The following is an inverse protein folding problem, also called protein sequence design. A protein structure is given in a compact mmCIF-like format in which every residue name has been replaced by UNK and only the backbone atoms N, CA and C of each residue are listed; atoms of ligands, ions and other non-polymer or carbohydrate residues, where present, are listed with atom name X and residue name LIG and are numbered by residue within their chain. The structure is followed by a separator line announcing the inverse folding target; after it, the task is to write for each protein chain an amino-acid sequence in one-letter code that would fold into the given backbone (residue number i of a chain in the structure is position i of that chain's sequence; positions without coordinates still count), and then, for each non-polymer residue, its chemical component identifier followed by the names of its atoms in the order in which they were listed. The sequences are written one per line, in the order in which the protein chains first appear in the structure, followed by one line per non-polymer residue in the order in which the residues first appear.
data_IF_436914568571
#
_entry.id   IF_436914568571
#
_cell.length_a   1.000
_cell.length_b   1.000
_cell.length_c   1.000
_cell.angle_alpha   90.00
_cell.angle_beta   90.00
_cell.angle_gamma   90.00
#
_symmetry.space_group_name_H-M   'P 1'
#
loop_
_entity.id
_entity.type
_entity.pdbx_description
1 polymer ?
#
# COMPACT_ATOMS: atom_id res chain seq x y z
N UNK A 1 -42.90 5.15 -37.50
CA UNK A 1 -42.84 5.15 -36.32
C UNK A 1 -41.36 4.55 -35.92
N UNK A 2 -40.84 5.79 -35.43
CA UNK A 2 -39.22 5.39 -35.14
C UNK A 2 -39.10 6.89 -34.11
N UNK A 3 -38.46 6.36 -33.19
CA UNK A 3 -38.54 6.90 -31.99
C UNK A 3 -37.68 6.02 -31.22
N UNK A 4 -36.20 6.19 -31.75
CA UNK A 4 -34.61 6.33 -30.42
C UNK A 4 -34.82 6.66 -29.01
N UNK A 5 -35.53 6.16 -27.89
CA UNK A 5 -35.21 6.65 -27.06
C UNK A 5 -33.51 6.07 -26.32
N UNK A 6 -32.81 6.94 -26.63
CA UNK A 6 -31.08 6.77 -25.76
C UNK A 6 -31.37 7.19 -23.91
N UNK A 7 -31.47 6.64 -23.01
CA UNK A 7 -31.48 7.25 -21.72
C UNK A 7 -30.49 8.06 -21.47
N UNK A 8 -30.55 9.37 -21.35
CA UNK A 8 -30.09 10.26 -20.85
C UNK A 8 -29.35 10.11 -19.78
N UNK A 9 -27.77 10.36 -19.46
CA UNK A 9 -27.18 9.95 -18.18
C UNK A 9 -27.68 11.27 -17.02
N UNK A 10 -28.36 10.67 -16.00
CA UNK A 10 -28.21 11.25 -14.77
C UNK A 10 -26.86 10.91 -13.53
N UNK A 11 -26.02 10.95 -13.92
CA UNK A 11 -24.90 11.06 -13.62
C UNK A 11 -24.67 12.48 -12.63
N UNK A 12 -24.15 12.71 -11.40
CA UNK A 12 -24.20 14.16 -11.08
C UNK A 12 -24.65 15.28 -10.36
N UNK A 13 -25.77 14.29 -9.25
CA UNK A 13 -25.79 15.37 -7.85
C UNK A 13 -26.32 14.50 -7.15
N UNK A 14 -25.31 14.78 -5.89
CA UNK A 14 -26.33 14.00 -4.63
C UNK A 14 -27.29 14.81 -3.77
N UNK A 15 -28.18 13.97 -4.41
CA UNK A 15 -29.45 13.65 -3.65
C UNK A 15 -29.52 13.80 -2.42
N UNK A 16 -30.13 14.95 -1.64
CA UNK A 16 -30.36 15.28 0.25
C UNK A 16 -31.40 13.72 0.87
N UNK A 17 -30.53 13.35 1.84
CA UNK A 17 -31.47 12.23 2.63
C UNK A 17 -30.91 11.05 1.92
N UNK A 18 -29.80 10.40 1.39
CA UNK A 18 -29.01 9.09 1.16
C UNK A 18 -28.78 8.42 2.55
N UNK A 19 -28.73 7.39 2.93
CA UNK A 19 -28.34 6.77 4.06
C UNK A 19 -27.00 6.82 4.12
N UNK A 20 -26.31 7.15 5.36
CA UNK A 20 -24.39 6.52 5.37
C UNK A 20 -24.21 5.50 5.04
N UNK A 21 -22.93 5.02 3.74
CA UNK A 21 -22.72 3.95 3.50
C UNK A 21 -22.09 3.41 4.36
N UNK A 22 -21.76 3.80 5.49
CA UNK A 22 -20.92 2.97 6.85
C UNK A 22 -21.53 2.92 7.95
N UNK A 23 -22.69 2.70 8.18
CA UNK A 23 -23.90 2.21 9.02
C UNK A 23 -23.37 1.76 10.56
N UNK A 24 -22.42 0.68 10.18
CA UNK A 24 -21.64 0.15 11.11
C UNK A 24 -20.35 0.61 11.49
N UNK A 25 -19.38 1.81 11.05
CA UNK A 25 -18.40 2.62 11.53
C UNK A 25 -18.74 3.08 12.97
N UNK A 26 -17.77 3.15 13.88
CA UNK A 26 -17.52 4.11 14.77
C UNK A 26 -17.33 5.56 14.51
N UNK A 27 -18.77 6.09 15.33
CA UNK A 27 -19.35 7.61 15.23
C UNK A 27 -17.87 8.42 14.59
N UNK A 28 -16.71 7.88 16.01
CA UNK A 28 -15.48 9.03 15.46
C UNK A 28 -14.51 8.67 13.64
N UNK A 29 -14.69 7.54 13.43
CA UNK A 29 -14.19 6.88 11.90
C UNK A 29 -15.20 7.73 11.33
N UNK A 30 -16.73 8.15 11.26
CA UNK A 30 -17.32 8.71 10.78
C UNK A 30 -17.72 10.25 10.18
N UNK A 31 -16.98 10.64 11.45
CA UNK A 31 -16.53 11.98 11.56
C UNK A 31 -15.87 12.36 10.94
N UNK A 32 -14.93 11.76 11.01
CA UNK A 32 -13.27 12.29 10.46
C UNK A 32 -13.45 12.28 8.40
N UNK A 33 -14.30 10.66 8.64
CA UNK A 33 -14.67 10.33 7.26
C UNK A 33 -15.93 11.86 6.22
N UNK A 34 -16.51 12.10 7.28
CA UNK A 34 -17.28 13.37 6.92
C UNK A 34 -16.83 14.55 6.89
N UNK A 35 -15.62 14.80 7.67
CA UNK A 35 -14.84 15.98 7.53
C UNK A 35 -14.01 15.91 6.18
N UNK A 36 -13.55 15.26 6.12
CA UNK A 36 -12.41 14.76 4.67
C UNK A 36 -13.53 15.26 3.31
N UNK A 37 -14.87 14.33 3.88
CA UNK A 37 -15.43 14.99 2.15
C UNK A 37 -15.91 15.95 2.18
N UNK A 38 -15.95 17.37 3.29
CA UNK A 38 -16.01 18.24 2.79
C UNK A 38 -15.59 19.24 1.76
N UNK A 39 -14.20 19.11 2.00
CA UNK A 39 -12.91 19.45 1.24
C UNK A 39 -11.92 18.22 0.82
N UNK A 40 -12.27 17.95 -0.29
CA UNK A 40 -11.61 16.90 -1.07
C UNK A 40 -9.92 16.91 -1.22
N UNK A 41 -9.12 16.50 -0.31
CA UNK A 41 -7.87 16.63 -0.55
C UNK A 41 -7.05 17.16 -1.76
N UNK A 42 -7.76 15.77 -3.12
CA UNK A 42 -6.84 15.05 -3.47
C UNK A 42 -7.51 16.58 -5.05
N UNK A 43 -8.12 17.73 -4.27
CA UNK A 43 -8.29 18.72 -5.81
C UNK A 43 -7.17 19.40 -5.41
N UNK A 44 -6.48 19.85 -4.39
CA UNK A 44 -5.02 20.14 -4.25
C UNK A 44 -4.09 20.18 -5.25
N UNK A 45 -2.80 20.66 -5.44
CA UNK A 45 -1.61 20.16 -5.82
C UNK A 45 -1.36 19.29 -5.06
N UNK A 46 -0.65 18.11 -5.96
CA UNK A 46 -0.13 17.01 -5.54
C UNK A 46 0.59 17.25 -4.01
N UNK A 47 1.73 18.43 -4.65
CA UNK A 47 2.22 18.60 -3.25
C UNK A 47 1.82 19.22 -1.85
N UNK A 48 0.76 19.57 -1.82
CA UNK A 48 0.26 20.21 -0.78
C UNK A 48 -0.41 19.05 -0.28
N UNK A 49 -1.37 18.34 -1.01
CA UNK A 49 -1.91 16.92 -0.58
C UNK A 49 -1.33 16.16 0.49
N UNK A 50 0.20 15.80 -0.63
CA UNK A 50 1.22 14.91 0.62
C UNK A 50 1.34 15.35 1.68
N UNK A 51 1.76 16.93 1.97
CA UNK A 51 1.79 17.70 3.19
C UNK A 51 1.01 17.41 3.82
N UNK A 52 -0.73 17.95 3.63
CA UNK A 52 -1.58 17.63 4.99
C UNK A 52 -1.81 16.41 4.86
N UNK A 53 -1.83 15.04 4.61
CA UNK A 53 -1.32 13.94 4.69
C UNK A 53 -0.51 13.37 5.55
N UNK A 54 0.38 14.20 5.60
CA UNK A 54 1.70 14.05 6.45
C UNK A 54 1.60 14.59 7.81
N UNK A 55 1.01 15.83 7.56
CA UNK A 55 0.09 16.37 9.09
C UNK A 55 -0.98 15.95 9.63
N UNK A 56 -1.39 15.35 8.79
CA UNK A 56 -3.00 14.28 9.13
C UNK A 56 -2.38 13.13 10.36
N UNK A 57 -1.68 12.26 9.64
CA UNK A 57 -1.21 11.33 10.62
C UNK A 57 0.09 11.52 11.89
N UNK A 58 0.73 12.96 11.67
CA UNK A 58 1.26 13.10 13.13
C UNK A 58 -0.13 13.52 14.00
N UNK A 59 -1.04 14.18 13.79
CA UNK A 59 -2.09 14.57 14.54
C UNK A 59 -2.68 13.70 15.37
N UNK A 60 -3.09 12.36 14.30
CA UNK A 60 -4.27 11.77 13.84
C UNK A 60 -3.88 10.27 14.43
N UNK A 61 -2.61 9.53 13.84
CA UNK A 61 -2.02 8.61 13.86
C UNK A 61 -1.34 7.93 15.11
N UNK A 62 -0.79 7.12 15.15
CA UNK A 62 -0.43 6.57 16.56
C UNK A 62 0.69 7.19 17.67
N UNK A 63 0.79 7.29 18.38
CA UNK A 63 2.06 7.88 19.33
C UNK A 63 3.39 7.48 19.04
N UNK A 64 4.00 8.12 18.66
CA UNK A 64 5.36 7.35 18.25
C UNK A 64 5.84 6.84 19.44
N UNK A 65 6.33 5.90 18.78
CA UNK A 65 7.57 4.56 20.41
C UNK A 65 8.72 4.77 19.71
N UNK A 66 9.53 5.10 20.45
CA UNK A 66 10.95 4.99 20.81
C UNK A 66 11.36 3.56 20.17
N UNK A 67 12.75 3.37 19.86
CA UNK A 67 12.80 1.95 19.08
C UNK A 67 14.61 2.06 19.92
N UNK A 68 14.95 0.57 20.04
CA UNK A 68 16.27 0.29 20.45
C UNK A 68 17.51 0.95 19.17
N UNK A 69 17.03 0.87 18.36
CA UNK A 69 17.74 1.59 16.87
C UNK A 69 17.18 1.82 15.72
N UNK A 70 17.75 2.71 15.46
CA UNK A 70 17.14 3.34 13.87
C UNK A 70 18.25 3.07 12.92
N UNK A 71 18.36 3.15 11.66
CA UNK A 71 19.09 3.19 10.73
C UNK A 71 18.50 3.99 9.09
N UNK A 72 19.08 4.92 8.81
CA UNK A 72 18.55 5.45 8.03
C UNK A 72 19.50 5.45 6.69
N UNK A 73 19.03 4.61 5.62
CA UNK A 73 20.03 4.69 4.42
C UNK A 73 19.49 5.12 3.14
N UNK A 74 20.82 5.44 2.49
CA UNK A 74 20.36 6.18 0.96
C UNK A 74 20.58 5.02 0.04
N UNK A 75 19.82 4.64 -0.83
CA UNK A 75 20.46 3.19 -1.82
C UNK A 75 20.12 3.54 -3.33
N UNK A 76 21.03 3.37 -3.93
CA UNK A 76 21.18 3.94 -5.36
C UNK A 76 20.00 2.83 -5.91
N UNK A 77 18.99 3.13 -7.24
CA UNK A 77 18.41 2.83 -7.91
C UNK A 77 18.69 2.92 -9.42
N UNK A 78 18.70 1.94 -10.16
CA UNK A 78 19.16 2.21 -11.95
C UNK A 78 18.02 2.66 -12.91
N UNK A 79 16.82 2.03 -11.97
CA UNK A 79 15.56 2.85 -13.55
C UNK A 79 15.37 4.05 -13.36
N UNK A 80 15.90 4.83 -14.65
CA UNK A 80 15.85 6.44 -14.66
C UNK A 80 14.54 6.43 -15.75
N UNK A 81 14.00 7.87 -15.20
CA UNK A 81 13.50 8.11 -15.90
C UNK A 81 13.10 7.81 -17.89
N UNK A 82 12.48 7.61 -18.69
CA UNK A 82 12.65 7.27 -20.25
C UNK A 82 13.01 8.78 -20.96
N UNK A 83 12.70 10.30 -20.39
CA UNK A 83 12.76 11.38 -20.77
C UNK A 83 13.65 12.39 -21.03
N UNK A 84 15.11 11.69 -19.92
CA UNK A 84 16.01 13.06 -19.67
C UNK A 84 17.50 11.88 -20.84
N UNK A 85 17.57 12.36 -22.38
CA UNK A 85 18.24 11.62 -23.03
C UNK A 85 19.65 12.71 -22.56
N UNK A 86 19.42 13.44 -21.59
CA UNK A 86 20.45 14.88 -21.44
C UNK A 86 21.06 14.29 -20.31
N UNK A 87 21.31 13.36 -19.32
CA UNK A 87 22.40 13.70 -18.02
C UNK A 87 23.08 13.02 -18.25
N UNK A 88 24.30 13.80 -18.19
CA UNK A 88 25.93 13.33 -17.70
C UNK A 88 26.19 12.30 -16.61
N UNK A 89 27.18 11.46 -16.71
CA UNK A 89 27.58 10.27 -16.05
C UNK A 89 27.34 10.55 -14.37
N UNK A 90 27.86 12.41 -14.20
CA UNK A 90 28.08 12.52 -12.72
C UNK A 90 26.96 13.12 -12.39
N UNK A 91 25.60 13.34 -12.97
CA UNK A 91 24.29 13.90 -12.60
C UNK A 91 23.24 12.33 -11.99
N UNK A 92 23.54 11.45 -12.98
CA UNK A 92 22.78 10.23 -12.80
C UNK A 92 23.20 9.89 -11.56
N UNK A 93 24.21 10.00 -10.40
CA UNK A 93 24.51 9.76 -9.42
C UNK A 93 23.35 10.15 -7.80
N UNK A 94 22.87 11.69 -7.76
CA UNK A 94 22.64 11.81 -7.28
C UNK A 94 20.83 12.23 -7.35
N UNK A 95 20.25 12.17 -8.36
CA UNK A 95 18.76 11.87 -8.58
C UNK A 95 18.22 10.49 -8.82
N UNK A 96 18.90 9.43 -8.43
CA UNK A 96 18.78 8.16 -8.34
C UNK A 96 18.62 7.09 -6.94
N UNK A 97 18.24 7.79 -6.45
CA UNK A 97 18.49 6.91 -4.65
C UNK A 97 17.03 7.09 -4.12
N UNK A 98 16.84 6.46 -3.71
CA UNK A 98 15.58 5.78 -3.10
C UNK A 98 15.79 5.76 -0.87
N UNK A 99 15.16 6.34 -0.02
CA UNK A 99 15.51 5.82 1.16
C UNK A 99 15.17 4.65 1.97
N UNK A 100 15.61 4.34 2.73
CA UNK A 100 15.10 3.33 3.80
C UNK A 100 15.39 3.00 5.01
N UNK A 101 14.61 2.92 5.93
CA UNK A 101 14.13 3.30 7.50
C UNK A 101 14.66 2.48 7.89
N UNK A 102 15.39 1.47 8.67
CA UNK A 102 15.42 0.55 9.45
C UNK A 102 14.70 0.49 10.82
N UNK A 103 13.84 0.30 11.35
CA UNK A 103 13.02 -0.21 13.26
C UNK A 103 13.87 -1.50 13.44
N UNK A 104 15.08 -1.38 14.38
CA UNK A 104 15.24 -2.75 15.43
C UNK A 104 13.91 -2.49 16.46
N UNK A 105 13.62 -3.45 16.91
CA UNK A 105 13.01 -3.71 17.95
C UNK A 105 13.70 -4.16 19.25
N UNK A 106 14.75 -4.85 18.64
CA UNK A 106 16.02 -5.48 19.74
C UNK A 106 17.35 -5.48 19.09
N UNK A 107 18.37 -4.89 19.43
CA UNK A 107 20.11 -4.77 18.81
C UNK A 107 20.72 -6.21 18.65
N UNK A 108 20.32 -7.08 19.74
CA UNK A 108 21.24 -8.24 20.45
C UNK A 108 21.14 -9.56 18.83
N UNK A 109 20.30 -9.59 18.23
CA UNK A 109 19.88 -10.63 17.29
C UNK A 109 19.86 -10.53 16.13
N UNK A 110 20.20 -11.15 15.00
CA UNK A 110 19.44 -11.51 13.73
C UNK A 110 17.80 -11.50 13.63
N UNK A 111 17.24 -10.83 13.17
CA UNK A 111 15.86 -10.68 13.89
C UNK A 111 15.38 -11.03 12.11
N UNK A 112 13.97 -11.47 11.94
CA UNK A 112 12.99 -11.56 11.17
C UNK A 112 12.77 -10.21 10.61
N UNK A 113 12.48 -10.15 9.32
CA UNK A 113 12.38 -8.65 8.47
C UNK A 113 11.58 -8.97 7.64
N UNK A 114 10.56 -7.22 7.45
CA UNK A 114 9.83 -7.48 6.91
C UNK A 114 9.57 -5.76 6.18
N UNK A 115 9.62 -6.00 5.45
CA UNK A 115 10.81 -5.05 3.90
C UNK A 115 9.08 -4.21 3.90
N UNK A 116 8.92 -3.02 4.10
CA UNK A 116 7.46 -2.39 4.26
C UNK A 116 7.27 -1.34 3.09
N UNK A 117 6.39 -1.64 2.65
CA UNK A 117 5.70 -0.88 1.16
C UNK A 117 4.38 0.35 1.83
N UNK A 118 4.82 1.64 1.97
CA UNK A 118 3.80 2.37 2.52
C UNK A 118 2.69 2.29 1.46
N UNK A 119 1.60 2.83 1.94
CA UNK A 119 0.32 3.25 1.14
C UNK A 119 0.33 4.83 1.01
N UNK A 120 -0.80 4.73 0.21
CA UNK A 120 -0.74 6.07 -0.06
C UNK A 120 -1.91 5.92 -2.11
N UNK A 121 -2.00 4.92 -2.61
CA UNK A 121 -2.00 5.13 -4.11
C UNK A 121 -1.20 5.12 -5.19
N UNK A 122 0.22 5.23 -4.68
CA UNK A 122 2.09 5.43 -5.30
C UNK A 122 1.61 7.34 -5.84
N UNK A 123 1.02 7.54 -4.41
CA UNK A 123 0.96 9.83 -4.79
C UNK A 123 1.04 9.95 -3.77
N UNK A 124 0.88 9.64 -2.79
CA UNK A 124 1.11 10.16 -1.71
C UNK A 124 1.73 9.44 -0.70
N UNK A 125 2.04 9.40 0.51
CA UNK A 125 2.74 8.99 1.37
C UNK A 125 3.79 9.08 1.67
N UNK A 126 4.78 8.27 2.29
CA UNK A 126 6.34 8.56 2.61
C UNK A 126 6.66 7.44 3.95
N UNK A 127 7.83 7.40 4.01
CA UNK A 127 8.29 6.75 5.15
C UNK A 127 8.32 7.63 6.56
N UNK A 128 7.99 9.05 6.03
CA UNK A 128 7.67 9.84 7.48
C UNK A 128 6.16 9.51 7.87
N UNK A 129 5.11 9.44 7.10
CA UNK A 129 3.84 9.49 6.89
C UNK A 129 3.40 7.92 7.92
N UNK A 130 4.43 6.93 7.98
CA UNK A 130 4.53 5.67 8.14
C UNK A 130 5.16 5.21 9.25
N UNK A 131 5.93 6.26 10.09
CA UNK A 131 6.82 5.78 10.66
C UNK A 131 6.49 5.94 12.01
N UNK A 132 5.23 6.24 12.55
CA UNK A 132 4.76 5.61 13.71
C UNK A 132 4.19 4.44 13.46
N UNK A 133 3.60 3.92 12.64
CA UNK A 133 3.19 2.19 12.13
C UNK A 133 3.96 1.53 12.08
N UNK A 134 5.34 1.70 11.43
CA UNK A 134 6.53 0.80 11.23
C UNK A 134 6.97 0.72 12.91
N UNK A 135 7.42 1.98 14.02
CA UNK A 135 7.62 1.55 14.88
C UNK A 135 6.74 0.47 15.93
N UNK A 136 5.21 0.74 14.91
CA UNK A 136 4.48 -0.07 16.24
C UNK A 136 4.01 -1.55 15.57
N UNK A 137 4.52 -1.66 14.58
CA UNK A 137 5.01 -3.08 14.22
C UNK A 137 6.26 -3.76 14.43
N UNK A 138 7.35 -2.88 13.88
CA UNK A 138 8.41 -3.28 14.68
C UNK A 138 8.16 -4.17 16.31
N UNK A 139 8.26 -3.29 17.13
CA UNK A 139 7.59 -3.21 18.55
C UNK A 139 6.78 -4.79 19.13
N UNK A 140 5.60 -4.39 18.31
CA UNK A 140 4.41 -5.39 18.87
C UNK A 140 4.59 -6.95 17.91
N UNK A 141 5.23 -7.02 16.65
CA UNK A 141 5.70 -8.09 15.83
C UNK A 141 6.91 -8.34 15.64
N UNK A 142 7.52 -7.79 17.16
CA UNK A 142 9.22 -8.43 17.39
C UNK A 142 10.07 -8.73 16.32
N UNK A 143 10.05 -8.14 14.83
CA UNK A 143 10.88 -7.89 13.86
C UNK A 143 10.97 -6.97 13.29
N UNK A 144 12.25 -6.69 12.82
CA UNK A 144 13.00 -5.40 11.93
C UNK A 144 11.81 -5.57 11.08
N UNK A 145 11.41 -3.74 10.79
CA UNK A 145 10.52 -3.62 9.91
C UNK A 145 11.63 -2.56 8.89
N UNK A 146 11.83 -2.45 7.61
CA UNK A 146 12.82 -1.70 6.72
C UNK A 146 11.54 -1.09 5.98
N UNK A 147 11.39 -0.03 5.99
CA UNK A 147 10.56 0.78 5.65
C UNK A 147 11.04 1.61 4.65
N UNK A 148 10.18 1.39 3.21
CA UNK A 148 10.59 1.72 1.46
C UNK A 148 10.15 3.30 1.23
N UNK A 149 11.10 3.94 0.92
CA UNK A 149 10.57 5.42 0.21
C UNK A 149 10.50 5.11 -1.38
N UNK A 150 10.27 4.79 -1.71
CA UNK A 150 9.95 4.19 -3.20
C UNK A 150 9.41 5.74 -3.81
N UNK A 151 9.82 5.81 -4.93
CA UNK A 151 9.90 7.13 -5.93
C UNK A 151 7.92 7.27 -6.17
N UNK A 152 7.63 8.37 -6.24
CA UNK A 152 5.51 8.43 -6.04
C UNK A 152 5.69 8.98 -7.74
N UNK A 153 4.38 8.76 -7.84
CA UNK A 153 3.91 9.15 -8.84
C UNK A 153 2.95 10.86 -8.51
N UNK A 154 2.71 11.60 -9.64
CA UNK A 154 3.23 11.50 -11.25
C UNK A 154 4.35 11.68 -11.21
N UNK A 155 5.63 12.28 -10.66
CA UNK A 155 6.71 12.86 -11.15
C UNK A 155 7.41 11.24 -11.47
N UNK A 156 7.30 10.19 -11.07
CA UNK A 156 7.36 9.04 -11.93
C UNK A 156 6.54 8.00 -11.71
N UNK A 157 6.00 7.76 -12.34
CA UNK A 157 4.51 7.00 -13.29
C UNK A 157 5.43 5.46 -13.08
N UNK A 158 4.04 4.67 -13.47
CA UNK A 158 4.32 3.23 -13.80
C UNK A 158 5.28 2.82 -14.47
N UNK A 159 5.88 1.52 -14.90
CA UNK A 159 6.42 1.01 -13.06
C UNK A 159 7.20 1.29 -12.50
N UNK A 160 7.77 2.60 -12.75
CA UNK A 160 9.18 3.23 -11.36
C UNK A 160 9.15 2.44 -9.80
N UNK A 161 7.57 3.12 -9.28
CA UNK A 161 7.79 2.43 -8.21
C UNK A 161 7.85 0.79 -7.48
N UNK A 162 7.57 0.08 -8.68
CA UNK A 162 7.72 -1.12 -8.91
C UNK A 162 9.02 -1.55 -8.66
N UNK A 163 9.88 -0.83 -9.54
CA UNK A 163 11.24 -1.25 -10.08
C UNK A 163 11.98 -0.89 -8.81
N UNK A 164 11.25 0.55 -7.68
CA UNK A 164 11.71 0.73 -6.99
C UNK A 164 12.10 -0.56 -5.34
N UNK A 165 11.07 -0.78 -5.64
CA UNK A 165 10.55 -1.72 -4.47
C UNK A 165 11.11 -2.79 -5.00
N UNK A 166 11.39 -3.38 -5.96
CA UNK A 166 12.31 -4.62 -6.09
C UNK A 166 13.82 -4.56 -5.87
N UNK A 167 14.13 -3.28 -6.30
CA UNK A 167 15.51 -2.94 -6.10
C UNK A 167 15.68 -2.51 -4.48
N UNK A 168 15.26 -2.02 -4.01
CA UNK A 168 15.36 -2.33 -2.37
C UNK A 168 15.15 -3.39 -1.91
N UNK A 169 14.33 -4.29 -2.26
CA UNK A 169 14.19 -6.40 -1.86
C UNK A 169 15.37 -6.65 -2.18
N UNK A 170 15.94 -6.50 -3.58
CA UNK A 170 17.11 -6.92 -4.16
C UNK A 170 18.45 -6.11 -3.05
N UNK A 171 18.81 -4.64 -2.63
CA UNK A 171 19.89 -4.52 -1.66
C UNK A 171 19.27 -5.01 -0.73
N UNK A 172 18.74 -5.49 -0.02
CA UNK A 172 18.08 -5.70 1.24
C UNK A 172 18.35 -7.24 1.07
N UNK A 173 18.47 -8.05 0.44
CA UNK A 173 19.07 -9.34 0.19
C UNK A 173 20.43 -9.56 0.18
N UNK A 174 20.78 -8.75 -1.24
CA UNK A 174 22.18 -8.49 -1.12
C UNK A 174 23.60 -7.91 -0.07
N UNK A 175 22.71 -7.59 0.44
CA UNK A 175 23.44 -6.82 1.97
C UNK A 175 23.17 -7.46 3.43
N UNK A 176 22.17 -8.29 3.38
CA UNK A 176 21.48 -8.58 4.53
C UNK A 176 22.96 -9.01 6.03
N UNK A 177 23.93 -9.29 5.46
CA UNK A 177 25.14 -9.25 6.47
C UNK A 177 25.28 -8.10 7.25
N UNK A 178 25.66 -7.00 6.39
CA UNK A 178 25.67 -5.43 6.97
C UNK A 178 24.74 -5.01 7.32
N UNK A 179 23.49 -5.22 7.74
CA UNK A 179 22.29 -5.19 7.76
C UNK A 179 21.75 -5.86 8.95
N UNK A 180 23.06 -6.96 9.50
CA UNK A 180 22.44 -7.63 10.21
C UNK A 180 20.75 -8.68 10.38
N UNK A 181 20.65 -8.84 9.37
CA UNK A 181 19.75 -9.19 8.39
C UNK A 181 19.52 -11.06 8.43
N UNK A 182 18.88 -12.16 8.58
CA UNK A 182 18.49 -13.20 8.18
C UNK A 182 17.95 -12.94 6.95
N UNK A 183 18.55 -13.77 6.10
CA UNK A 183 18.10 -14.18 4.75
C UNK A 183 17.05 -15.08 4.64
N UNK A 184 17.13 -16.05 5.47
CA UNK A 184 15.85 -16.84 5.32
C UNK A 184 14.90 -16.59 6.05
N UNK A 185 14.74 -15.48 7.02
CA UNK A 185 13.38 -14.88 7.52
C UNK A 185 12.89 -13.41 6.71
N UNK A 186 13.28 -13.06 5.40
CA UNK A 186 12.93 -11.66 5.56
C UNK A 186 11.20 -12.23 4.02
N UNK A 187 10.32 -11.20 4.67
CA UNK A 187 9.09 -11.22 3.78
C UNK A 187 8.64 -9.56 3.35
N UNK A 188 7.99 -9.55 2.82
CA UNK A 188 7.60 -8.37 1.70
C UNK A 188 5.95 -7.96 2.61
N UNK A 189 5.69 -6.99 3.19
CA UNK A 189 4.47 -6.14 3.03
C UNK A 189 4.25 -4.67 2.61
N UNK A 190 3.13 -4.53 3.13
CA UNK A 190 2.69 -3.07 2.90
C UNK A 190 0.66 -3.17 3.21
N UNK A 191 0.10 -1.43 2.98
CA UNK A 191 -0.46 -0.78 3.12
C UNK A 191 -1.16 -0.75 1.84
N UNK A 192 -2.40 -0.94 1.18
CA UNK A 192 -3.51 -0.52 0.13
C UNK A 192 -2.34 -0.58 -1.12
N UNK A 193 -1.66 0.27 -1.81
CA UNK A 193 -0.59 0.18 -2.68
C UNK A 193 0.83 -0.03 -2.80
N UNK A 194 0.78 -0.04 -1.25
CA UNK A 194 1.88 -0.89 -0.92
C UNK A 194 2.13 -2.33 -0.56
N UNK A 195 1.07 -2.58 -0.06
CA UNK A 195 0.52 -3.44 -0.37
C UNK A 195 0.44 -4.43 -1.77
N UNK A 196 0.06 -4.13 -2.73
CA UNK A 196 0.48 -4.23 -3.99
C UNK A 196 1.85 -4.51 -4.67
N UNK A 197 2.65 -2.96 -4.10
CA UNK A 197 3.94 -3.47 -4.18
C UNK A 197 4.26 -5.04 -3.75
N UNK A 198 3.82 -4.94 -2.07
CA UNK A 198 4.43 -6.47 -1.80
C UNK A 198 4.07 -7.62 -2.87
N UNK A 199 3.48 -7.61 -3.46
CA UNK A 199 2.39 -8.95 -4.10
C UNK A 199 2.72 -8.88 -5.22
N UNK A 200 3.34 -7.79 -6.29
CA UNK A 200 4.49 -7.84 -7.38
C UNK A 200 5.68 -8.69 -7.00
N UNK A 201 6.55 -8.03 -5.85
CA UNK A 201 7.78 -8.43 -5.43
C UNK A 201 7.19 -10.44 -5.45
N UNK A 202 6.65 -10.60 -4.92
CA UNK A 202 6.26 -12.19 -4.77
C UNK A 202 5.97 -12.57 -5.79
N UNK A 203 5.77 -12.00 -7.11
CA UNK A 203 5.21 -12.30 -8.11
C UNK A 203 6.31 -12.37 -9.53
N UNK A 204 7.78 -13.21 -9.34
CA UNK A 204 8.49 -13.30 -10.14
C UNK A 204 8.11 -13.26 -11.92
N UNK A 205 7.07 -13.79 -11.91
CA UNK A 205 6.60 -14.73 -13.17
C UNK A 205 5.92 -13.20 -14.15
N UNK A 206 6.03 -12.08 -13.08
CA UNK A 206 5.35 -10.72 -13.69
C UNK A 206 5.72 -9.96 -14.39
N UNK A 207 7.05 -9.80 -13.65
CA UNK A 207 8.38 -9.46 -13.47
C UNK A 207 9.09 -9.44 -14.57
N UNK A 208 9.32 -10.15 -15.64
CA UNK A 208 10.03 -10.69 -17.10
C UNK A 208 10.01 -8.88 -17.87
N UNK A 209 8.87 -8.58 -17.82
CA UNK A 209 9.08 -6.98 -19.08
C UNK A 209 9.76 -6.10 -17.84
N UNK A 210 9.76 -6.05 -16.91
CA UNK A 210 10.69 -5.15 -16.13
C UNK A 210 11.83 -5.16 -16.31
N UNK A 211 12.82 -3.71 -16.28
CA UNK A 211 14.16 -3.72 -15.99
C UNK A 211 15.27 -4.27 -15.10
N UNK A 212 14.43 -4.42 -13.90
CA UNK A 212 14.50 -5.50 -12.69
C UNK A 212 13.55 -6.28 -12.18
N UNK A 213 13.98 -7.79 -11.79
CA UNK A 213 13.28 -8.61 -11.32
C UNK A 213 13.71 -8.76 -9.68
N UNK A 214 13.14 -9.41 -9.00
CA UNK A 214 13.87 -9.75 -7.11
C UNK A 214 13.88 -11.28 -7.55
N UNK A 215 15.59 -11.30 -7.09
CA UNK A 215 16.53 -12.54 -6.89
C UNK A 215 15.94 -13.45 -6.40
N UNK A 216 15.17 -13.31 -5.38
CA UNK A 216 14.92 -14.38 -3.94
C UNK A 216 13.26 -13.83 -4.02
N UNK A 217 12.69 -15.23 -3.48
CA UNK A 217 10.99 -15.18 -3.09
C UNK A 217 11.08 -14.65 -1.70
N UNK A 218 10.35 -13.73 -1.71
CA UNK A 218 10.24 -13.21 -0.20
C UNK A 218 9.38 -14.64 0.91
N UNK A 219 10.07 -15.12 2.14
CA UNK A 219 9.63 -15.84 2.97
C UNK A 219 8.35 -15.68 3.83
N UNK A 220 7.58 -14.86 3.33
CA UNK A 220 6.29 -13.95 3.48
C UNK A 220 5.56 -13.07 3.08
N UNK A 221 4.10 -12.71 2.73
CA UNK A 221 3.49 -11.64 2.41
C UNK A 221 2.40 -10.85 3.80
N UNK A 222 3.22 -9.45 3.87
CA UNK A 222 2.00 -9.18 4.92
C UNK A 222 1.20 -7.71 4.33
N UNK A 223 -0.10 -8.45 3.66
CA UNK A 223 -1.06 -7.61 2.87
C UNK A 223 -2.18 -6.46 3.46
N UNK A 224 -2.14 -5.59 3.82
CA UNK A 224 -3.19 -4.84 4.94
C UNK A 224 -4.35 -3.99 3.99
N UNK A 225 -5.04 -4.33 3.17
CA UNK A 225 -6.25 -3.76 2.73
C UNK A 225 -5.46 -3.42 1.19
N UNK A 226 -5.26 -4.76 0.02
CA UNK A 226 -4.30 -4.45 -0.58
C UNK A 226 -4.88 -4.11 -1.69
N UNK A 227 -3.94 -3.35 -3.08
CA UNK A 227 -4.51 -2.55 -3.84
C UNK A 227 -4.48 -4.22 -5.11
N UNK A 228 -5.15 -4.88 -5.26
CA UNK A 228 -4.75 -5.45 -6.02
C UNK A 228 -5.31 -5.48 -7.31
N UNK A 229 -6.59 -4.82 -7.51
CA UNK A 229 -6.69 -4.54 -8.91
C UNK A 229 -7.48 -3.22 -8.95
N UNK A 230 -7.04 -2.73 -10.04
CA UNK A 230 -7.16 -1.08 -10.30
C UNK A 230 -8.23 -0.76 -11.54
N UNK A 231 -8.62 -1.84 -12.07
CA UNK A 231 -10.27 -2.50 -13.27
C UNK A 231 -11.34 -1.11 -12.34
N UNK A 232 -11.69 -1.24 -10.93
CA UNK A 232 -12.82 -1.16 -10.68
C UNK A 232 -13.94 -1.38 -11.07
N UNK A 233 -14.42 -2.58 -11.17
CA UNK A 233 -14.99 -3.43 -11.67
C UNK A 233 -16.64 -3.76 -10.15
N UNK A 234 -16.07 -3.82 -9.31
CA UNK A 234 -16.73 -4.63 -8.43
C UNK A 234 -17.47 -3.68 -7.95
N UNK A 235 -18.65 -4.32 -6.90
CA UNK A 235 -19.61 -4.05 -5.99
C UNK A 235 -18.74 -2.97 -5.48
N UNK A 236 -18.18 -3.31 -4.34
CA UNK A 236 -17.50 -2.52 -3.55
C UNK A 236 -17.02 -1.03 -3.93
N UNK A 237 -15.93 -1.12 -5.24
CA UNK A 237 -15.89 0.10 -5.47
C UNK A 237 -16.86 0.67 -6.04
N UNK A 238 -17.94 0.00 -7.00
CA UNK A 238 -19.25 1.18 -7.03
C UNK A 238 -19.93 1.69 -6.10
N UNK A 239 -19.95 1.04 -4.79
CA UNK A 239 -20.39 1.63 -3.96
C UNK A 239 -20.14 2.94 -2.97
N UNK A 240 -18.87 2.53 -2.76
CA UNK A 240 -17.87 3.21 -2.30
C UNK A 240 -17.68 4.41 -2.60
N UNK A 241 -18.07 5.80 -2.38
CA UNK A 241 -17.74 6.74 -3.52
C UNK A 241 -18.06 7.93 -2.53
N UNK A 242 -18.09 7.87 -1.48
CA UNK A 242 -18.36 9.03 -0.56
C UNK A 242 -18.47 8.45 1.22
N UNK A 243 -18.31 10.10 1.85
CA UNK A 243 -18.37 9.76 3.09
C UNK A 243 -17.16 8.59 4.28
N UNK A 244 -15.81 8.31 3.36
CA UNK A 244 -14.82 7.73 3.87
C UNK A 244 -13.28 7.92 3.49
N UNK A 245 -12.67 7.91 4.04
CA UNK A 245 -11.30 8.11 3.59
C UNK A 245 -10.65 7.92 2.23
N UNK A 246 -10.82 6.82 2.04
CA UNK A 246 -11.02 6.11 0.35
C UNK A 246 -12.41 6.41 -0.16
N UNK A 247 -12.75 6.75 -1.33
CA UNK A 247 -13.32 6.98 -1.92
C UNK A 247 -13.14 6.39 -3.55
N UNK A 248 -14.07 6.07 -4.28
CA UNK A 248 -14.26 5.77 -5.49
C UNK A 248 -13.21 6.83 -6.48
N UNK A 249 -13.54 8.06 -5.90
CA UNK A 249 -13.43 9.10 -6.90
C UNK A 249 -11.72 9.35 -6.31
N UNK A 250 -11.13 9.12 -5.34
CA UNK A 250 -10.07 9.36 -4.77
C UNK A 250 -9.23 8.04 -5.68
N UNK A 251 -9.69 6.75 -5.64
CA UNK A 251 -9.43 5.87 -6.12
C UNK A 251 -9.21 6.17 -8.17
N UNK A 252 -9.72 6.85 -8.44
CA UNK A 252 -9.86 7.46 -9.92
C UNK A 252 -8.56 8.29 -10.31
N UNK A 253 -8.68 9.32 -8.94
CA UNK A 253 -7.37 10.22 -8.47
C UNK A 253 -5.86 9.61 -8.91
N UNK A 254 -6.11 8.38 -8.39
CA UNK A 254 -4.46 7.58 -7.82
C UNK A 254 -4.28 7.14 -9.03
N UNK A 255 -5.43 6.42 -9.88
CA UNK A 255 -5.14 5.67 -11.71
C UNK A 255 -4.78 6.41 -12.39
N UNK A 256 -5.09 7.64 -12.44
CA UNK A 256 -5.04 8.93 -13.72
C UNK A 256 -3.73 9.54 -13.26
N UNK A 257 -2.76 9.72 -11.92
CA UNK A 257 -1.33 9.92 -11.95
C UNK A 257 -0.80 8.76 -11.68
N UNK A 258 -0.63 7.56 -11.18
CA UNK A 258 0.08 6.33 -11.53
C UNK A 258 0.05 5.90 -12.97
N UNK A 259 -0.78 5.93 -13.21
CA UNK A 259 -0.55 5.30 -14.95
C UNK A 259 -0.37 5.95 -15.88
N UNK A 260 0.37 5.11 -16.84
CA UNK A 260 0.83 5.94 -18.39
C UNK A 260 -0.38 6.22 -18.62
N UNK A 261 -1.13 5.49 -19.15
CA UNK A 261 -2.35 4.83 -19.67
C UNK A 261 -3.57 4.22 -19.11
N UNK A 262 -5.15 4.56 -18.99
CA UNK A 262 -5.93 3.99 -18.49
C UNK A 262 -5.97 2.13 -18.50
N UNK A 263 -5.83 1.84 -19.53
CA UNK A 263 -5.65 0.95 -20.89
C UNK A 263 -4.32 -0.32 -19.81
N UNK A 264 -3.63 0.16 -19.30
CA UNK A 264 -2.61 -0.28 -18.28
C UNK A 264 -3.01 -1.03 -17.06
N UNK A 265 -4.48 -0.51 -17.15
CA UNK A 265 -5.13 -1.64 -15.60
C UNK A 265 -5.65 -3.25 -16.00
N UNK A 266 -5.67 -3.20 -17.13
CA UNK A 266 -5.62 -4.79 -17.59
C UNK A 266 -4.37 -5.53 -17.23
N UNK A 267 -3.21 -4.64 -17.65
CA UNK A 267 -1.90 -5.77 -16.68
C UNK A 267 -1.96 -5.84 -15.75
N UNK A 268 -1.45 -7.74 -15.52
CA UNK A 268 -1.20 -7.96 -14.64
C UNK A 268 0.05 -7.62 -12.87
N UNK A 269 0.77 -6.83 -14.02
CA UNK A 269 1.93 -6.07 -13.47
C UNK A 269 0.77 -4.82 -12.56
N UNK A 270 -0.58 -4.14 -13.12
CA UNK A 270 -0.87 -3.40 -12.23
C UNK A 270 -2.13 -4.00 -11.38
N UNK A 271 -2.66 -4.89 -12.13
CA UNK A 271 -4.05 -5.40 -11.33
C UNK A 271 -3.03 -7.32 -10.98
N UNK A 272 -2.31 -7.73 -10.21
CA UNK A 272 -1.98 -8.91 -10.26
C UNK A 272 -3.04 -9.63 -9.62
N UNK A 273 -4.69 -9.61 -9.21
CA UNK A 273 -5.74 -10.07 -9.36
C UNK A 273 -5.80 -10.66 -10.66
N UNK A 274 -5.53 -10.19 -12.08
CA UNK A 274 -5.37 -10.78 -13.27
C UNK A 274 -4.49 -11.71 -13.68
N UNK A 275 -3.52 -11.72 -12.53
CA UNK A 275 -2.54 -12.95 -12.80
C UNK A 275 -3.10 -14.75 -13.50
N UNK A 276 -2.65 -15.09 -14.10
CA UNK A 276 -2.67 -16.34 -14.55
C UNK A 276 -2.42 -17.55 -13.65
N UNK A 277 -1.08 -16.94 -13.07
CA UNK A 277 -0.80 -18.31 -12.31
C UNK A 277 -0.02 -17.18 -11.23
N UNK A 278 -0.61 -17.76 -9.80
CA UNK A 278 -0.12 -16.94 -8.51
C UNK A 278 0.88 -18.14 -7.79
N UNK A 279 0.94 -19.14 -7.71
CA UNK A 279 1.76 -20.40 -7.04
C UNK A 279 2.71 -19.85 -6.86
N UNK A 280 3.46 -18.99 -7.50
CA UNK A 280 5.02 -18.43 -6.69
C UNK A 280 4.64 -17.34 -5.37
N UNK A 281 3.43 -17.37 -5.65
CA UNK A 281 3.14 -16.46 -3.97
C UNK A 281 3.48 -16.93 -2.95
N UNK A 282 4.36 -15.80 -1.99
CA UNK A 282 4.76 -16.87 -0.50
C UNK A 282 3.44 -17.18 0.45
N UNK A 283 3.92 -17.22 1.66
CA UNK A 283 2.93 -17.46 2.64
C UNK A 283 2.29 -16.32 2.78
N UNK A 284 1.22 -16.18 3.14
CA UNK A 284 0.34 -14.57 3.08
C UNK A 284 -0.73 -14.55 4.24
N UNK A 285 -0.33 -13.07 4.62
CA UNK A 285 -1.45 -12.75 5.51
C UNK A 285 -2.17 -11.73 4.87
N UNK A 286 -3.58 -11.47 4.77
CA UNK A 286 -4.42 -10.82 4.15
C UNK A 286 -5.40 -9.96 5.25
N UNK A 287 -5.53 -8.75 5.07
CA UNK A 287 -6.50 -8.53 6.08
C UNK A 287 -7.12 -7.15 4.66
N UNK A 288 -8.80 -7.33 5.01
CA UNK A 288 -9.70 -6.78 4.32
C UNK A 288 -10.78 -5.73 4.79
N UNK A 289 -11.29 -4.67 4.54
CA UNK A 289 -12.29 -4.28 5.15
C UNK A 289 -13.45 -4.16 4.83
N UNK A 290 -14.76 -3.90 5.87
CA UNK A 290 -16.15 -4.24 5.24
C UNK A 290 -16.29 -2.37 4.72
N UNK A 291 -15.64 -1.38 5.06
CA UNK A 291 -16.16 -0.20 4.48
C UNK A 291 -15.18 0.29 3.43
N UNK A 292 -14.23 -0.49 1.87
CA UNK A 292 -13.40 -0.10 1.77
C UNK A 292 -13.84 -0.02 -0.34
N UNK A 293 -13.29 0.86 -0.79
CA UNK A 293 -13.70 0.55 -2.19
C UNK A 293 -12.79 -1.15 -3.33
N UNK A 294 -11.93 -1.19 -2.48
CA UNK A 294 -11.13 -2.53 -2.62
C UNK A 294 -11.12 -3.86 -1.91
N UNK A 295 -11.94 -3.62 -1.49
CA UNK A 295 -12.97 -4.46 -0.58
C UNK A 295 -13.32 -6.20 -1.34
N UNK A 296 -13.40 -6.05 -2.28
CA UNK A 296 -14.03 -7.44 -3.17
C UNK A 296 -12.89 -7.99 -3.81
N UNK A 297 -12.09 -7.34 -4.10
CA UNK A 297 -10.82 -7.34 -4.80
C UNK A 297 -9.60 -7.98 -3.84
N UNK A 298 -9.62 -7.39 -2.94
CA UNK A 298 -8.67 -8.16 -1.87
C UNK A 298 -9.58 -9.50 -1.32
N UNK A 299 -11.07 -9.74 -1.31
CA UNK A 299 -11.40 -10.96 -0.66
C UNK A 299 -11.17 -11.66 -1.80
N UNK A 300 -11.32 -11.94 -3.25
CA UNK A 300 -11.06 -12.62 -4.73
C UNK A 300 -10.09 -13.00 -4.26
N UNK A 301 -8.96 -12.25 -4.50
CA UNK A 301 -7.32 -12.22 -4.07
C UNK A 301 -6.68 -13.19 -3.23
N UNK A 302 -7.19 -13.14 -1.77
CA UNK A 302 -7.64 -13.95 -1.06
C UNK A 302 -7.81 -15.35 -1.33
N UNK A 303 -8.77 -15.75 -1.67
CA UNK A 303 -9.39 -17.05 -2.43
C UNK A 303 -8.46 -17.40 -3.23
N UNK A 304 -8.26 -16.63 -4.30
CA UNK A 304 -7.36 -17.31 -5.25
C UNK A 304 -6.39 -17.64 -4.57
N UNK A 305 -5.67 -17.53 -3.76
CA UNK A 305 -4.01 -17.86 -2.98
C UNK A 305 -4.60 -19.01 -2.07
N UNK A 306 -5.68 -18.95 -1.56
CA UNK A 306 -6.18 -20.33 -1.02
C UNK A 306 -6.57 -21.71 -2.17
N UNK A 307 -7.06 -21.17 -2.85
CA UNK A 307 -7.39 -22.27 -3.94
C UNK A 307 -6.45 -22.91 -5.23
N UNK A 308 -5.41 -21.88 -4.72
CA UNK A 308 -4.04 -22.03 -5.58
C UNK A 308 -2.73 -23.05 -4.95
N UNK A 309 -3.55 -23.50 -3.31
CA UNK A 309 -2.54 -24.13 -2.04
C UNK A 309 -1.69 -23.52 -1.59
N UNK A 310 -1.80 -22.02 -1.30
CA UNK A 310 -0.72 -21.17 -1.07
C UNK A 310 -1.56 -20.79 0.48
N UNK A 311 -0.24 -21.09 1.56
CA UNK A 311 -0.82 -20.66 2.93
C UNK A 311 -1.33 -19.60 3.46
N UNK A 312 -2.11 -19.38 3.03
CA UNK A 312 -3.08 -17.79 3.07
C UNK A 312 -4.25 -17.69 4.77
N UNK A 313 -3.39 -16.83 5.76
CA UNK A 313 -4.46 -16.48 6.51
C UNK A 313 -5.61 -15.07 6.19
N UNK A 314 -6.38 -15.54 5.97
CA UNK A 314 -7.14 -14.10 5.43
C UNK A 314 -8.08 -13.39 6.77
N UNK A 315 -8.35 -12.37 7.01
CA UNK A 315 -8.42 -11.68 8.08
C UNK A 315 -9.65 -10.77 7.25
N UNK A 316 -10.70 -10.47 7.75
CA UNK A 316 -12.19 -9.32 7.35
C UNK A 316 -12.50 -8.37 8.69
N UNK A 317 -12.40 -7.32 8.34
CA UNK A 317 -12.97 -6.42 9.32
C UNK A 317 -14.01 -5.56 9.08
N UNK A 318 -15.50 -6.03 9.26
CA UNK A 318 -16.45 -5.17 8.69
C UNK A 318 -16.98 -4.23 9.24
N UNK A 319 -16.12 -3.67 10.66
CA UNK A 319 -16.25 -2.22 11.07
C UNK A 319 -15.06 -1.43 10.85
N UNK A 320 -14.45 -1.36 9.91
CA UNK A 320 -13.36 -0.50 9.33
C UNK A 320 -13.46 -0.06 8.20
N UNK A 321 -12.95 0.98 7.96
CA UNK A 321 -12.64 1.72 6.55
C UNK A 321 -11.15 2.03 6.30
N UNK A 322 -11.09 2.20 4.91
CA UNK A 322 -9.41 1.94 4.37
C UNK A 322 -8.88 2.69 5.30
N UNK A 323 -7.66 2.84 5.39
CA UNK A 323 -6.71 3.73 6.13
C UNK A 323 -6.65 4.02 7.29
N UNK A 324 -7.82 2.89 7.89
CA UNK A 324 -8.29 3.72 9.68
C UNK A 324 -6.25 3.66 10.44
N UNK A 325 -5.27 3.04 10.32
CA UNK A 325 -4.64 3.17 10.67
C UNK A 325 -3.66 4.82 11.05
N UNK A 326 -4.26 5.77 10.06
CA UNK A 326 -4.16 7.01 10.30
C UNK A 326 -5.24 8.16 11.23
N UNK A 327 -5.39 7.27 11.90
CA UNK A 327 -6.79 8.00 12.85
C UNK A 327 -6.77 7.05 14.20
N UNK A 328 -5.77 6.66 14.61
CA UNK A 328 -5.83 5.47 15.74
C UNK A 328 -5.79 6.37 17.35
N UNK A 329 -5.47 8.06 17.03
CA UNK A 329 -5.91 8.71 18.42
C UNK A 329 -7.10 9.07 18.95
N UNK A 330 -8.11 9.11 17.72
CA UNK A 330 -9.57 9.38 17.57
C UNK A 330 -10.67 8.13 17.89
N UNK A 331 -9.64 6.96 17.26
CA UNK A 331 -11.12 6.06 17.09
C UNK A 331 -9.94 5.09 18.12
N UNK A 332 -11.14 4.28 18.88
CA UNK A 332 -10.86 3.24 19.75
C UNK A 332 -10.62 1.88 18.95
N UNK A 333 -11.83 1.99 18.34
CA UNK A 333 -11.79 0.65 17.14
C UNK A 333 -10.60 0.44 16.52
N UNK A 334 -10.21 1.78 15.53
CA UNK A 334 -8.91 1.85 14.78
C UNK A 334 -7.33 1.22 15.40
N UNK A 335 -7.44 1.79 16.61
CA UNK A 335 -6.63 1.51 17.83
C UNK A 335 -6.24 -0.09 17.87
N UNK A 336 -7.39 -0.32 18.45
CA UNK A 336 -7.43 -1.93 18.35
C UNK A 336 -7.59 -3.03 16.86
N UNK A 337 -7.70 -2.73 16.05
CA UNK A 337 -7.61 -3.07 14.67
C UNK A 337 -6.10 -3.20 14.43
N UNK A 338 -5.49 -2.02 14.44
CA UNK A 338 -4.08 -1.75 14.51
C UNK A 338 -2.97 -2.42 15.34
N UNK A 339 -3.77 -2.83 16.88
CA UNK A 339 -2.81 -3.63 17.45
C UNK A 339 -3.17 -5.20 17.40
N UNK A 340 -4.43 -5.36 16.63
CA UNK A 340 -4.56 -6.87 16.27
C UNK A 340 -3.71 -7.10 15.07
N UNK A 341 -3.55 -6.09 13.87
CA UNK A 341 -2.37 -6.35 12.70
C UNK A 341 -0.90 -6.77 13.44
N UNK A 342 -0.31 -5.73 13.96
CA UNK A 342 0.80 -5.78 14.77
C UNK A 342 0.98 -7.08 15.46
N UNK A 343 -0.21 -7.74 15.97
CA UNK A 343 0.35 -8.58 16.63
C UNK A 343 0.00 -9.95 15.46
N UNK A 344 -0.91 -10.33 14.47
CA UNK A 344 -0.54 -10.93 13.36
C UNK A 344 0.86 -11.42 13.05
N UNK A 345 1.44 -10.10 12.63
CA UNK A 345 3.09 -10.61 12.26
C UNK A 345 3.45 -11.51 12.91
N UNK A 346 3.34 -11.79 14.32
CA UNK A 346 3.94 -12.98 14.95
C UNK A 346 3.95 -14.15 14.29
N UNK A 347 2.89 -14.38 13.46
CA UNK A 347 2.54 -15.80 13.06
C UNK A 347 3.78 -16.28 11.86
N UNK A 348 4.56 -14.94 11.75
CA UNK A 348 5.95 -15.34 10.82
C UNK A 348 7.26 -15.32 11.66
N UNK A 349 6.88 -15.45 12.98
CA UNK A 349 8.42 -15.40 13.90
C UNK A 349 8.24 -16.99 14.02
N UNK A 350 7.58 -17.91 13.97
CA UNK A 350 7.60 -19.40 14.51
C UNK A 350 8.66 -20.04 12.90
#
# INVERSE_FOLDING_TARGET
MDNLNQPTSSLNEPLPGKPLQASQLEAKQLMVAKWLSLAPLYKLPVTLFRYVFLAMDRVLGLTKIEMDKIVELVIPVSTNHRGDATDTADNLHINNTIKLRIYCPSANKPQRTLVYFHGGGGVIGSINTHDHFCRYLAKHGKMNIISVGYRLAPEHKFPIPICDAIEAWNYINDNHQQLNINPQYIGVGGDSAGGYLACIIGLNSLQTSLPVQAKVTPAFQFLIYPMVDLQGLTESYRRFNKQLILTRDLMDYFRLHYLNSLDEVTLPLVSPLLAKDISESPKSYILTLGYDPLRDDGIAYAQRLKAAGINTQHQHYDDCMHGFISITKLSARAKKATHDIAMALNSFND
#
